data_IF_283597641904
#
_entry.id   IF_283597641904
#
_cell.length_a   1.000
_cell.length_b   1.000
_cell.length_c   1.000
_cell.angle_alpha   90.00
_cell.angle_beta   90.00
_cell.angle_gamma   90.00
#
_symmetry.space_group_name_H-M   'P 1'
#
loop_
_entity.id
_entity.type
_entity.pdbx_description
1 polymer ?
#
# COMPACT_ATOMS: atom_id res chain seq x y z
N UNK A 1 -13.34 -5.86 -15.69
CA UNK A 1 -13.39 -4.41 -14.98
C UNK A 1 -11.97 -4.01 -14.07
N UNK A 2 -11.83 -3.64 -14.56
CA UNK A 2 -10.10 -3.58 -13.70
C UNK A 2 -10.54 -2.50 -12.66
N UNK A 3 -10.15 -3.32 -11.41
CA UNK A 3 -10.10 -3.36 -9.72
C UNK A 3 -9.12 -1.71 -9.46
N UNK A 4 -8.69 -0.78 -10.26
CA UNK A 4 -8.22 0.85 -10.45
C UNK A 4 -9.42 1.55 -11.15
N UNK A 5 -10.12 1.09 -11.91
CA UNK A 5 -11.18 2.20 -11.76
C UNK A 5 -12.69 2.26 -11.26
N UNK A 6 -12.36 1.84 -10.18
CA UNK A 6 -13.83 1.45 -9.32
C UNK A 6 -13.45 2.42 -7.78
N UNK A 7 -11.62 3.10 -7.69
CA UNK A 7 -11.21 3.78 -6.69
C UNK A 7 -11.60 5.45 -6.44
N UNK A 8 -12.00 5.60 -5.50
CA UNK A 8 -12.56 7.42 -5.02
C UNK A 8 -11.39 8.06 -4.95
N UNK A 9 -10.99 8.54 -6.44
CA UNK A 9 -9.57 9.59 -6.44
C UNK A 9 -9.76 10.87 -5.45
N UNK A 10 -10.95 11.09 -5.44
CA UNK A 10 -11.44 12.75 -4.26
C UNK A 10 -11.34 12.10 -3.03
N UNK A 11 -11.22 11.06 -2.46
CA UNK A 11 -11.33 10.99 -0.65
C UNK A 11 -10.12 9.83 -0.75
N UNK A 12 -9.35 9.45 -1.48
CA UNK A 12 -8.12 8.43 -0.90
C UNK A 12 -7.50 9.16 -0.13
N UNK A 13 -6.96 8.48 1.07
CA UNK A 13 -5.99 8.37 2.11
C UNK A 13 -5.03 8.58 1.21
N UNK A 14 -3.57 9.83 1.91
CA UNK A 14 -2.77 10.14 1.66
C UNK A 14 -1.30 9.23 2.56
N UNK A 15 -1.12 8.12 2.11
CA UNK A 15 -0.22 7.70 2.92
C UNK A 15 1.40 8.27 3.32
N UNK A 16 2.15 9.02 4.22
CA UNK A 16 3.10 9.69 3.82
C UNK A 16 4.25 8.54 4.32
N UNK A 17 5.38 8.82 3.54
CA UNK A 17 6.79 7.71 3.62
C UNK A 17 7.42 8.64 4.83
N UNK A 18 7.72 8.07 6.00
CA UNK A 18 8.21 8.17 7.03
C UNK A 18 6.89 8.12 8.13
N UNK A 19 6.09 8.16 7.83
CA UNK A 19 4.92 8.29 8.73
C UNK A 19 4.44 6.83 9.45
N UNK A 20 3.14 6.84 10.30
CA UNK A 20 2.77 5.20 10.28
C UNK A 20 1.15 5.59 9.50
N UNK A 21 0.91 3.66 9.36
CA UNK A 21 -0.66 3.47 9.06
C UNK A 21 -1.06 4.02 9.88
N UNK A 22 -2.37 4.41 9.62
CA UNK A 22 -3.39 5.14 9.92
C UNK A 22 -4.16 3.57 11.07
N UNK A 23 -4.09 3.73 12.08
CA UNK A 23 -4.59 2.24 13.22
C UNK A 23 -5.96 1.59 12.28
N UNK A 24 -6.80 2.49 12.11
CA UNK A 24 -8.22 2.28 11.76
C UNK A 24 -8.35 1.35 10.21
N UNK A 25 -7.41 1.73 9.27
CA UNK A 25 -7.45 1.38 7.99
C UNK A 25 -5.96 -0.40 7.78
N UNK A 26 -5.27 -0.44 9.12
CA UNK A 26 -4.33 -1.77 9.06
C UNK A 26 -5.50 -2.87 8.59
N UNK A 27 -6.77 -3.44 8.99
CA UNK A 27 -7.32 -4.67 8.61
C UNK A 27 -7.81 -4.60 7.05
N UNK A 28 -8.14 -3.61 6.58
CA UNK A 28 -7.97 -3.51 5.31
C UNK A 28 -6.27 -3.23 4.39
N UNK A 29 -5.76 -3.84 4.73
CA UNK A 29 -4.71 -4.08 4.20
C UNK A 29 -4.89 -5.07 3.71
N UNK A 30 -4.92 -5.90 2.51
CA UNK A 30 -4.47 -6.67 1.23
C UNK A 30 -3.33 -7.23 0.81
N UNK A 31 -3.58 -8.49 0.58
CA UNK A 31 -2.45 -9.02 -0.13
C UNK A 31 -1.53 -7.95 -1.66
N UNK A 32 -0.71 -8.49 -2.09
CA UNK A 32 -0.89 -7.32 -3.35
C UNK A 32 -1.39 -8.07 -4.25
N UNK A 33 -1.67 -7.04 -5.11
CA UNK A 33 -2.85 -7.98 -6.98
C UNK A 33 -1.42 -8.71 -7.25
N UNK A 34 -2.17 -10.17 -7.99
CA UNK A 34 -1.33 -10.55 -8.96
C UNK A 34 -0.63 -10.33 -10.22
N UNK A 35 -0.91 -8.98 -10.28
CA UNK A 35 -0.48 -8.14 -11.77
C UNK A 35 0.56 -7.13 -11.04
N UNK A 36 0.82 -7.28 -10.16
CA UNK A 36 1.99 -6.01 -9.11
C UNK A 36 2.89 -6.80 -8.77
N UNK A 37 2.82 -8.04 -8.26
CA UNK A 37 4.36 -9.50 -8.01
C UNK A 37 5.25 -8.86 -9.20
N UNK A 38 5.49 -8.53 -9.97
CA UNK A 38 6.47 -9.23 -11.13
C UNK A 38 7.08 -7.85 -11.62
N UNK A 39 6.56 -6.71 -10.99
CA UNK A 39 7.42 -5.09 -11.49
C UNK A 39 7.66 -4.57 -10.05
N UNK A 40 7.71 -4.73 -8.94
CA UNK A 40 7.95 -4.37 -7.66
C UNK A 40 9.42 -4.56 -7.04
N UNK A 41 10.27 -4.20 -6.43
CA UNK A 41 11.31 -4.62 -6.10
C UNK A 41 11.03 -5.69 -5.03
N UNK A 42 12.10 -6.09 -4.45
CA UNK A 42 11.56 -6.87 -3.46
C UNK A 42 11.82 -5.62 -1.96
N UNK A 43 10.89 -6.24 -0.93
CA UNK A 43 10.87 -5.17 0.79
C UNK A 43 12.09 -5.07 1.15
N UNK A 44 12.46 -4.13 1.41
CA UNK A 44 13.47 -3.71 2.59
C UNK A 44 13.62 -5.08 3.50
N UNK A 45 14.51 -5.82 4.25
CA UNK A 45 14.85 -7.18 4.90
C UNK A 45 13.83 -6.51 6.48
N UNK A 46 12.69 -7.52 6.74
CA UNK A 46 11.59 -7.10 7.74
C UNK A 46 10.75 -6.64 7.83
N UNK A 47 10.47 -5.70 6.36
CA UNK A 47 9.42 -5.36 6.21
C UNK A 47 8.62 -5.75 5.34
N UNK A 48 6.97 -5.45 4.88
CA UNK A 48 5.82 -6.30 4.32
C UNK A 48 5.64 -4.99 3.08
N UNK A 49 4.71 -6.09 2.40
CA UNK A 49 4.17 -4.99 1.72
C UNK A 49 2.66 -5.40 1.20
N UNK A 50 1.90 -4.02 1.76
CA UNK A 50 0.56 -4.59 1.31
C UNK A 50 -0.46 -3.72 0.41
N UNK A 51 -1.11 -3.84 -0.19
CA UNK A 51 -2.28 -3.19 -1.09
C UNK A 51 -3.61 -2.36 -0.33
N UNK A 52 -3.90 -0.99 -0.55
CA UNK A 52 -4.43 -0.51 -0.03
C UNK A 52 -5.20 0.65 -1.33
N UNK A 53 -6.65 0.30 -1.49
CA UNK A 53 -6.89 1.28 -2.73
C UNK A 53 -6.00 1.80 -3.44
N UNK A 54 -5.36 1.09 -3.91
CA UNK A 54 -4.82 1.57 -5.55
C UNK A 54 -3.32 1.72 -4.75
N UNK A 55 -2.59 2.00 -3.45
CA UNK A 55 -1.36 2.13 -3.29
C UNK A 55 -1.33 0.93 -2.96
N UNK A 56 0.22 0.67 -3.40
CA UNK A 56 1.37 -0.37 -2.64
C UNK A 56 2.12 0.23 -1.56
N UNK A 57 1.57 -0.04 -0.48
CA UNK A 57 2.22 0.06 0.97
C UNK A 57 3.50 -1.00 1.29
N UNK A 58 4.70 -0.03 1.70
CA UNK A 58 5.41 -0.97 2.43
C UNK A 58 5.94 -0.29 3.65
N UNK A 59 5.86 -1.49 4.74
CA UNK A 59 5.59 -0.99 6.28
C UNK A 59 6.35 -1.98 7.14
N UNK A 60 7.14 -1.50 7.95
CA UNK A 60 7.52 -2.61 9.45
C UNK A 60 5.86 -3.15 9.27
N UNK A 61 6.11 -4.65 9.68
CA UNK A 61 4.27 -5.53 10.04
C UNK A 61 4.10 -4.82 11.51
N UNK A 62 5.47 -4.86 12.85
CA UNK A 62 5.16 -4.61 13.90
C UNK A 62 4.66 -3.50 14.00
N UNK A 63 5.44 -1.99 13.69
CA UNK A 63 4.83 -0.87 14.28
C UNK A 63 4.24 -0.07 12.91
N UNK A 64 3.67 -0.86 11.92
CA UNK A 64 3.40 -0.30 10.92
C UNK A 64 3.93 1.15 10.46
N UNK A 65 5.18 1.63 10.75
CA UNK A 65 6.13 2.26 10.27
C UNK A 65 5.74 2.06 8.31
N UNK A 66 5.62 3.07 7.63
CA UNK A 66 5.77 3.22 5.99
C UNK A 66 6.84 3.41 5.65
N UNK A 67 7.91 2.46 5.11
CA UNK A 67 8.71 3.07 4.16
C UNK A 67 8.56 3.65 2.93
N UNK A 68 7.82 2.89 2.50
CA UNK A 68 7.70 3.79 1.34
C UNK A 68 5.87 3.59 0.50
N UNK A 69 5.91 4.08 -0.71
CA UNK A 69 4.34 4.32 -0.99
C UNK A 69 4.27 4.40 -2.39
N UNK A 70 3.86 3.72 -2.77
CA UNK A 70 4.01 3.63 -4.61
C UNK A 70 2.35 3.70 -5.09
N UNK A 71 1.91 4.64 -5.54
CA UNK A 71 0.59 5.10 -6.26
C UNK A 71 0.45 4.67 -7.89
N UNK A 72 0.01 3.15 -7.77
CA UNK A 72 -0.92 2.81 -9.18
C UNK A 72 -1.90 3.63 -9.99
N UNK A 73 -1.88 4.39 -9.72
CA UNK A 73 -3.13 5.31 -10.10
C UNK A 73 -2.12 6.56 -11.03
N UNK A 74 -1.05 6.90 -10.60
CA UNK A 74 -0.48 7.63 -11.16
C UNK A 74 0.52 7.79 -12.81
#
# INVERSE_FOLDING_TARGET
MSRLAAINRANRIRFVIGGFFPYAYIPDIAPLPPDVYGYLPPPPPGYAMGYYDGYVVVYDPVTYYIANVIDLLQ
#
